data_IF_570209868379
#
_entry.id   IF_570209868379
#
_cell.length_a   1.000
_cell.length_b   1.000
_cell.length_c   1.000
_cell.angle_alpha   90.00
_cell.angle_beta   90.00
_cell.angle_gamma   90.00
#
_symmetry.space_group_name_H-M   'P 1'
#
loop_
_entity.id
_entity.type
_entity.pdbx_description
1 polymer ?
#
# COMPACT_ATOMS: atom_id res chain seq x y z
N UNK A 1 1.35 -15.92 12.85
CA UNK A 1 2.32 -14.60 12.05
C UNK A 1 2.52 -15.16 10.84
N UNK A 2 2.48 -14.65 9.49
CA UNK A 2 2.35 -14.96 7.62
C UNK A 2 3.98 -14.92 7.55
N UNK A 3 4.96 -15.31 8.17
CA UNK A 3 6.68 -14.69 7.67
C UNK A 3 6.97 -16.02 7.82
N UNK A 4 7.35 -16.86 6.99
CA UNK A 4 8.43 -18.02 6.55
C UNK A 4 9.88 -17.14 6.67
N UNK A 5 10.84 -18.01 7.30
CA UNK A 5 12.27 -17.30 7.25
C UNK A 5 12.71 -17.40 5.87
N UNK A 6 13.51 -16.34 5.72
CA UNK A 6 13.75 -15.43 4.62
C UNK A 6 14.14 -16.39 3.84
N UNK A 7 13.51 -16.29 2.45
CA UNK A 7 14.15 -16.92 1.54
C UNK A 7 15.25 -15.43 0.85
N UNK A 8 16.74 -15.76 0.62
CA UNK A 8 17.29 -15.07 -0.04
C UNK A 8 16.63 -14.39 -1.55
N UNK A 9 16.23 -12.71 -1.18
CA UNK A 9 16.29 -11.54 -1.97
C UNK A 9 16.56 -10.77 -2.70
N UNK A 10 17.52 -11.03 -3.46
CA UNK A 10 18.53 -9.38 -3.87
C UNK A 10 17.80 -8.84 -4.87
N UNK A 11 17.52 -7.62 -4.90
CA UNK A 11 17.10 -6.52 -5.43
C UNK A 11 17.99 -6.34 -6.54
N UNK A 12 17.26 -6.41 -8.09
CA UNK A 12 18.12 -5.92 -9.09
C UNK A 12 18.03 -3.98 -9.75
N UNK A 13 16.84 -4.02 -9.47
CA UNK A 13 16.05 -2.74 -10.10
C UNK A 13 14.85 -2.09 -9.33
N UNK A 14 14.62 -1.17 -9.36
CA UNK A 14 12.98 -0.60 -9.33
C UNK A 14 12.94 0.43 -9.84
N UNK A 15 11.45 0.89 -10.26
CA UNK A 15 10.52 2.15 -10.42
C UNK A 15 9.89 2.10 -9.67
N UNK A 16 8.58 3.66 -9.67
CA UNK A 16 7.45 3.54 -9.14
C UNK A 16 6.80 2.58 -8.71
N UNK A 17 6.33 1.32 -9.83
CA UNK A 17 5.72 0.37 -9.91
C UNK A 17 5.75 -0.83 -10.28
N UNK A 18 7.51 -1.35 -10.52
CA UNK A 18 8.03 -1.98 -10.74
C UNK A 18 8.93 -2.63 -10.39
N UNK A 19 8.83 -3.96 -9.84
CA UNK A 19 10.06 -4.22 -8.71
C UNK A 19 10.79 -5.50 -9.41
N UNK A 20 12.37 -5.46 -9.43
CA UNK A 20 13.20 -7.06 -10.02
C UNK A 20 14.02 -7.31 -9.17
N UNK A 21 13.60 -8.63 -8.97
CA UNK A 21 14.25 -9.00 -7.91
C UNK A 21 14.84 -10.49 -8.20
N UNK A 22 15.79 -11.13 -7.61
CA UNK A 22 16.18 -12.34 -7.79
C UNK A 22 15.95 -13.27 -6.75
N UNK A 23 15.30 -13.94 -6.53
CA UNK A 23 14.23 -14.92 -5.14
C UNK A 23 15.37 -16.19 -5.37
N UNK A 24 15.84 -16.84 -4.45
CA UNK A 24 16.71 -17.80 -4.10
C UNK A 24 15.67 -18.59 -2.83
N UNK A 25 15.55 -19.76 -3.41
CA UNK A 25 14.81 -20.89 -2.13
C UNK A 25 15.27 -21.87 -2.18
N UNK A 26 15.69 -22.82 -1.33
CA UNK A 26 16.04 -24.31 -1.18
C UNK A 26 14.81 -24.85 -2.61
N UNK A 27 13.46 -24.95 -2.50
CA UNK A 27 12.60 -25.85 -3.27
C UNK A 27 12.80 -25.85 -4.67
N UNK A 28 12.88 -24.08 -5.02
CA UNK A 28 12.37 -23.88 -6.27
C UNK A 28 13.42 -22.94 -7.07
N UNK A 29 15.10 -22.87 -6.47
CA UNK A 29 15.88 -22.96 -6.63
C UNK A 29 16.29 -21.39 -7.64
N UNK A 30 16.96 -20.56 -8.30
CA UNK A 30 16.95 -19.53 -8.31
C UNK A 30 15.60 -19.06 -9.41
N UNK A 31 14.91 -17.94 -9.29
CA UNK A 31 14.18 -17.31 -10.05
C UNK A 31 14.09 -15.86 -9.78
N UNK A 32 13.32 -14.82 -11.27
CA UNK A 32 12.91 -13.74 -11.06
C UNK A 32 12.08 -13.17 -11.04
N UNK A 33 11.73 -12.45 -10.04
CA UNK A 33 10.33 -11.24 -9.94
C UNK A 33 10.41 -10.67 -10.51
N UNK A 34 10.12 -10.05 -11.85
CA UNK A 34 9.66 -8.99 -12.93
C UNK A 34 8.51 -8.04 -12.23
N UNK A 35 7.29 -8.48 -11.86
CA UNK A 35 5.87 -7.61 -11.86
C UNK A 35 5.50 -8.72 -10.67
N UNK A 36 4.63 -7.53 -9.95
CA UNK A 36 3.93 -8.35 -8.70
C UNK A 36 2.64 -8.00 -9.54
N UNK A 37 2.15 -7.08 -9.96
CA UNK A 37 0.94 -6.73 -10.50
C UNK A 37 0.57 -5.70 -9.33
N UNK A 38 1.52 -4.90 -8.78
CA UNK A 38 1.51 -4.11 -7.53
C UNK A 38 1.23 -2.42 -7.81
N UNK A 39 0.91 -1.49 -7.92
CA UNK A 39 0.28 0.21 -8.12
C UNK A 39 0.64 0.55 -6.50
N UNK A 40 1.92 1.68 -6.48
CA UNK A 40 2.20 2.78 -5.74
C UNK A 40 0.47 3.70 -5.44
N UNK A 41 0.14 3.80 -4.48
CA UNK A 41 -0.78 4.35 -3.73
C UNK A 41 -0.39 5.62 -3.62
N UNK A 42 -1.27 7.07 -3.90
CA UNK A 42 -0.23 8.39 -3.98
C UNK A 42 -1.04 8.49 -2.94
N UNK A 43 0.02 9.23 -2.07
CA UNK A 43 0.07 9.82 -0.35
C UNK A 43 -1.01 11.40 -0.77
N UNK A 44 -1.96 11.15 -0.08
CA UNK A 44 -3.13 12.60 -0.12
C UNK A 44 -2.17 13.44 0.96
N UNK A 45 -1.73 14.92 0.31
CA UNK A 45 -1.31 15.89 1.51
C UNK A 45 -0.15 16.17 1.11
N UNK A 46 0.70 15.75 2.35
CA UNK A 46 1.97 15.60 2.29
C UNK A 46 2.88 14.46 2.14
N UNK A 47 3.60 14.58 1.12
CA UNK A 47 4.23 13.50 0.62
C UNK A 47 5.56 12.96 1.10
N UNK A 48 5.64 13.50 1.69
CA UNK A 48 7.07 12.92 2.59
C UNK A 48 6.77 12.03 4.18
N UNK A 49 7.01 10.85 4.49
CA UNK A 49 7.25 10.68 5.28
C UNK A 49 7.89 10.10 6.16
N UNK A 50 9.25 10.98 6.10
CA UNK A 50 10.57 11.06 7.01
C UNK A 50 11.20 12.59 6.47
N UNK A 51 11.34 13.28 7.96
CA UNK A 51 12.07 14.41 7.66
C UNK A 51 13.67 13.98 8.66
N UNK A 52 14.35 15.31 8.09
CA UNK A 52 15.38 15.49 9.11
C UNK A 52 15.56 17.06 8.68
N UNK A 53 15.82 17.76 10.44
CA UNK A 53 16.24 19.11 10.10
C UNK A 53 15.15 20.16 10.10
N UNK A 54 13.85 19.81 10.11
CA UNK A 54 12.91 20.80 9.76
C UNK A 54 12.89 21.87 10.68
N UNK A 55 12.77 22.89 9.87
CA UNK A 55 13.20 24.57 10.38
C UNK A 55 13.86 24.92 10.33
N UNK A 56 15.53 24.01 9.61
CA UNK A 56 16.90 24.59 9.03
C UNK A 56 17.36 24.67 8.12
N UNK A 57 17.95 25.45 7.40
CA UNK A 57 18.50 25.24 6.26
C UNK A 57 19.08 23.87 5.63
N UNK A 58 19.34 22.91 6.56
CA UNK A 58 19.54 21.69 6.26
C UNK A 58 18.50 20.57 6.03
N UNK A 59 17.62 21.49 5.97
CA UNK A 59 16.12 20.63 5.90
C UNK A 59 16.00 19.40 4.88
N UNK A 60 15.84 18.20 4.81
CA UNK A 60 15.52 17.50 3.85
C UNK A 60 14.28 16.76 4.36
N UNK A 61 12.95 15.73 3.33
CA UNK A 61 12.36 14.79 3.32
C UNK A 61 12.62 13.82 2.24
N UNK A 62 11.97 13.07 3.05
CA UNK A 62 12.17 11.29 1.94
C UNK A 62 10.65 10.32 2.24
N UNK A 63 10.19 10.15 1.14
CA UNK A 63 9.08 9.20 1.57
C UNK A 63 9.73 7.83 1.41
N UNK A 64 9.84 7.69 2.83
CA UNK A 64 10.26 6.14 3.35
C UNK A 64 9.16 5.16 2.85
N UNK A 65 8.23 5.19 3.15
CA UNK A 65 6.75 4.39 3.37
C UNK A 65 6.00 4.69 2.11
N UNK A 66 5.23 3.39 1.63
CA UNK A 66 4.66 2.88 0.13
C UNK A 66 3.41 1.90 0.89
N UNK A 67 2.61 2.58 0.47
CA UNK A 67 1.51 1.08 0.23
C UNK A 67 1.01 1.08 -1.31
N UNK A 68 1.54 -0.49 -1.16
CA UNK A 68 0.87 -1.00 -2.63
C UNK A 68 -0.05 -1.88 -2.58
N UNK A 69 -0.74 -1.82 -3.89
CA UNK A 69 -2.12 -2.08 -3.96
C UNK A 69 -2.02 -2.94 -5.19
N UNK A 70 -2.56 -4.31 -5.27
CA UNK A 70 -3.27 -4.95 -6.61
C UNK A 70 -4.61 -4.17 -7.25
N UNK A 71 -4.87 -4.75 -8.15
CA UNK A 71 -5.79 -4.54 -9.58
C UNK A 71 -7.02 -4.97 -8.98
N UNK A 72 -6.94 -6.11 -7.80
CA UNK A 72 -8.27 -6.55 -7.05
C UNK A 72 -8.75 -5.76 -5.89
N UNK A 73 -7.86 -5.20 -5.29
CA UNK A 73 -8.07 -4.21 -4.29
C UNK A 73 -8.38 -2.63 -4.76
N UNK A 74 -8.08 -2.33 -5.68
CA UNK A 74 -8.16 -0.94 -6.58
C UNK A 74 -10.06 -0.98 -6.94
N UNK A 75 -10.22 -1.97 -7.42
CA UNK A 75 -11.54 -2.75 -8.09
C UNK A 75 -12.49 -2.63 -6.76
N UNK A 76 -12.33 -3.00 -5.54
CA UNK A 76 -12.82 -2.71 -4.81
C UNK A 76 -13.21 -1.74 -3.97
N UNK A 77 -12.15 -0.65 -3.86
CA UNK A 77 -12.18 0.29 -3.11
C UNK A 77 -11.52 1.28 -4.26
N UNK A 78 -12.35 2.00 -5.00
CA UNK A 78 -12.23 2.93 -6.51
C UNK A 78 -11.59 4.31 -5.80
N UNK A 79 -12.07 4.41 -4.70
CA UNK A 79 -11.95 5.81 -3.97
C UNK A 79 -11.39 5.75 -2.73
N UNK A 80 -10.63 4.96 -2.83
CA UNK A 80 -9.36 4.62 -1.49
C UNK A 80 -8.42 6.01 -1.52
N UNK A 81 -8.50 6.73 -0.26
CA UNK A 81 -7.43 7.57 -0.11
C UNK A 81 -6.25 6.72 1.08
N UNK A 82 -4.92 7.15 0.74
CA UNK A 82 -3.80 7.09 1.56
C UNK A 82 -3.43 8.61 2.30
N UNK A 83 -3.45 8.75 3.63
CA UNK A 83 -3.08 9.85 3.99
C UNK A 83 -1.64 9.63 4.84
N UNK A 84 -1.16 10.76 4.70
CA UNK A 84 0.42 11.32 5.58
C UNK A 84 -0.42 11.73 6.77
N UNK A 85 -0.24 11.25 8.07
CA UNK A 85 -0.66 12.29 9.38
C UNK A 85 0.33 13.36 9.61
N UNK A 86 0.37 14.21 9.56
CA UNK A 86 1.59 14.91 10.07
C UNK A 86 1.22 14.69 11.51
N UNK A 87 2.73 15.03 11.82
CA UNK A 87 3.00 14.49 13.59
C UNK A 87 3.44 13.30 14.04
N UNK A 88 2.84 12.28 12.84
CA UNK A 88 2.61 11.03 13.00
C UNK A 88 3.61 10.01 12.29
N UNK A 89 4.09 8.91 12.75
CA UNK A 89 5.19 8.31 11.31
C UNK A 89 3.79 7.21 10.75
N UNK A 90 2.71 7.77 11.28
CA UNK A 90 2.04 6.56 10.37
C UNK A 90 1.20 7.36 9.11
N UNK A 91 0.88 6.22 8.15
CA UNK A 91 0.05 6.31 7.15
C UNK A 91 -1.44 6.24 7.81
N UNK A 92 -2.11 6.62 7.56
CA UNK A 92 -4.01 6.27 7.26
C UNK A 92 -4.28 6.23 6.40
N UNK A 93 -4.79 4.76 5.66
CA UNK A 93 -5.82 3.98 5.19
C UNK A 93 -7.43 4.29 4.93
N UNK A 94 -7.61 4.92 4.11
CA UNK A 94 -9.27 5.45 3.93
C UNK A 94 -9.78 4.49 2.85
N UNK A 95 -10.43 2.58 2.92
CA UNK A 95 -10.98 2.41 1.94
C UNK A 95 -12.35 2.64 1.74
N UNK A 96 -12.43 3.23 1.00
CA UNK A 96 -14.01 4.06 0.41
C UNK A 96 -14.79 3.34 -0.84
N UNK A 97 -15.35 2.67 -0.71
CA UNK A 97 -16.48 1.77 -1.75
C UNK A 97 -17.74 3.16 -2.57
N UNK A 98 -17.90 2.54 -3.45
CA UNK A 98 -19.01 3.37 -3.70
C UNK A 98 -20.55 2.81 -2.99
N UNK A 99 -21.20 3.59 -2.15
CA UNK A 99 -22.15 3.08 -1.91
C UNK A 99 -23.45 3.26 -2.70
N UNK A 100 -23.31 1.73 -2.65
CA UNK A 100 -24.85 1.68 -4.30
C UNK A 100 -25.85 1.83 -3.24
N UNK A 101 -26.71 2.92 -3.88
CA UNK A 101 -27.85 3.53 -3.48
C UNK A 101 -28.70 1.96 -3.33
N UNK A 102 -27.99 0.86 -2.99
CA UNK A 102 -29.22 -0.44 -2.82
C UNK A 102 -30.08 0.26 -1.95
N UNK A 103 -31.57 0.12 -2.40
CA UNK A 103 -32.60 0.04 -1.05
C UNK A 103 -32.70 -0.34 0.15
N UNK A 104 -32.10 0.09 0.81
CA UNK A 104 -31.86 -0.42 2.46
C UNK A 104 -33.88 -1.40 2.42
N UNK A 105 -33.34 -2.65 2.28
CA UNK A 105 -34.65 -3.34 2.29
C UNK A 105 -34.81 -3.66 4.03
N UNK A 106 -35.55 -2.78 4.69
CA UNK A 106 -35.62 -2.26 6.47
C UNK A 106 -36.43 -4.22 6.05
N UNK A 107 -35.82 -4.61 7.25
CA UNK A 107 -36.13 -5.93 7.61
C UNK A 107 -37.42 -5.56 8.31
N UNK A 108 -38.69 -6.06 8.12
CA UNK A 108 -39.68 -6.19 8.73
C UNK A 108 -40.11 -7.49 9.25
N UNK A 109 -40.31 -7.54 10.98
CA UNK A 109 -40.80 -8.88 11.42
C UNK A 109 -42.10 -8.31 11.36
N UNK A 110 -42.84 -9.84 10.80
CA UNK A 110 -44.58 -9.87 10.66
C UNK A 110 -44.84 -10.02 11.83
N UNK A 111 -45.27 -9.81 13.09
CA UNK A 111 -45.73 -10.36 14.49
C UNK A 111 -46.78 -11.06 14.07
N UNK A 112 -47.46 -12.20 14.32
CA UNK A 112 -48.38 -12.98 14.58
C UNK A 112 -49.19 -13.20 15.84
#
# INVERSE_FOLDING_TARGET
MLWKEADHADLISFSTNHIDMVVKNDDHGLWRLTDAGLHDMELTGHQYTWEKGRNTDAWIEIRLVRALVNNAWLNRFPLAKLYNLEGSPSLLLEPRTEVSNGRKKRFRFENA
#
